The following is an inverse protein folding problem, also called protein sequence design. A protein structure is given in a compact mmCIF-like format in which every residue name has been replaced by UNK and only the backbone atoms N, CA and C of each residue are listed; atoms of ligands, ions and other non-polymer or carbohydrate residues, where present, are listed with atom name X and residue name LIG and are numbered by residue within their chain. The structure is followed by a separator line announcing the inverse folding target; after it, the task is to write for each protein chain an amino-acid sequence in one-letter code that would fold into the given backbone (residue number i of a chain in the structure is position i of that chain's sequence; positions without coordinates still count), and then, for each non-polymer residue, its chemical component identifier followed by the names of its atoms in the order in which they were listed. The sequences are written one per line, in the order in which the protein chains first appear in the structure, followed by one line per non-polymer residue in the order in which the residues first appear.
data_IF_871178797982
#
_entry.id   IF_871178797982
#
_cell.length_a   1.000
_cell.length_b   1.000
_cell.length_c   1.000
_cell.angle_alpha   90.00
_cell.angle_beta   90.00
_cell.angle_gamma   90.00
#
_symmetry.space_group_name_H-M   'P 1'
#
loop_
_entity.id
_entity.type
_entity.pdbx_description
1 polymer ?
#
# COMPACT_ATOMS: atom_id res chain seq x y z
N UNK A 1 -17.49 13.55 -6.98
CA UNK A 1 -17.40 12.43 -7.58
C UNK A 1 -18.36 11.61 -6.45
N UNK A 2 -19.80 10.51 -6.65
CA UNK A 2 -20.06 9.89 -5.86
C UNK A 2 -20.02 8.61 -5.93
N UNK A 3 -18.90 8.38 -4.83
CA UNK A 3 -18.38 6.90 -4.39
C UNK A 3 -20.02 6.14 -4.29
N UNK A 4 -20.62 5.46 -4.79
CA UNK A 4 -21.90 4.73 -4.35
C UNK A 4 -21.35 3.36 -3.93
N UNK A 5 -21.78 3.64 -2.31
CA UNK A 5 -21.54 2.02 -1.55
C UNK A 5 -22.84 1.60 -1.85
N UNK A 6 -22.82 0.01 -2.53
CA UNK A 6 -23.53 -0.82 -3.03
C UNK A 6 -23.61 -1.18 -1.72
N UNK A 7 -24.97 -1.27 -1.02
CA UNK A 7 -25.08 -1.86 -0.12
C UNK A 7 -26.08 -3.31 -0.36
N UNK A 8 -25.75 -4.55 -0.20
CA UNK A 8 -26.89 -5.53 -1.04
C UNK A 8 -27.42 -5.85 -0.12
N UNK A 9 -28.86 -5.83 -0.20
CA UNK A 9 -30.10 -6.46 0.15
C UNK A 9 -30.10 -8.10 0.29
N UNK A 10 -30.82 -8.42 1.11
CA UNK A 10 -31.12 -9.75 1.50
C UNK A 10 -31.23 -11.04 -0.22
N UNK A 11 -31.63 -10.61 -1.12
CA UNK A 11 -32.20 -10.68 -2.42
C UNK A 11 -31.05 -10.32 -3.18
N UNK A 12 -29.77 -10.48 -3.04
CA UNK A 12 -28.88 -9.65 -3.91
C UNK A 12 -28.41 -10.91 -4.98
N UNK A 13 -28.64 -10.60 -6.32
CA UNK A 13 -27.79 -11.85 -7.11
C UNK A 13 -26.36 -11.72 -7.35
N UNK A 14 -25.57 -11.69 -6.61
CA UNK A 14 -24.36 -12.01 -6.39
C UNK A 14 -23.10 -11.93 -7.93
N UNK A 15 -24.79 -12.17 -8.85
CA UNK A 15 -23.91 -12.71 -10.50
C UNK A 15 -24.02 -11.31 -11.28
N UNK A 16 -24.67 -9.98 -10.37
CA UNK A 16 -24.89 -8.79 -11.26
C UNK A 16 -23.97 -7.62 -10.74
N UNK A 17 -22.95 -7.98 -10.01
CA UNK A 17 -22.68 -6.71 -9.29
C UNK A 17 -21.49 -6.00 -10.01
N UNK A 18 -21.17 -6.83 -11.11
CA UNK A 18 -20.11 -6.13 -12.49
C UNK A 18 -21.00 -5.28 -13.05
N UNK A 19 -22.50 -5.31 -13.13
CA UNK A 19 -23.17 -4.42 -14.42
C UNK A 19 -23.31 -3.07 -13.80
N UNK A 20 -23.33 -3.04 -11.60
CA UNK A 20 -23.29 -2.18 -11.00
C UNK A 20 -22.25 -1.56 -10.70
N UNK A 21 -21.05 -2.09 -10.82
CA UNK A 21 -19.74 -1.43 -10.69
C UNK A 21 -19.10 -0.91 -12.08
N UNK A 22 -19.87 -0.81 -12.99
CA UNK A 22 -19.07 -0.42 -14.75
C UNK A 22 -18.97 1.15 -14.42
N UNK A 23 -20.03 2.43 -14.10
CA UNK A 23 -19.57 3.27 -14.02
C UNK A 23 -18.45 3.69 -12.78
N UNK A 24 -18.53 3.12 -11.70
CA UNK A 24 -17.64 3.23 -10.53
C UNK A 24 -16.34 3.22 -11.63
N UNK A 25 -16.10 2.05 -12.07
CA UNK A 25 -14.39 1.65 -12.98
C UNK A 25 -14.35 2.62 -13.79
N UNK A 26 -15.21 3.17 -14.42
CA UNK A 26 -15.00 4.00 -15.45
C UNK A 26 -14.56 5.58 -14.59
N UNK A 27 -15.07 5.82 -13.98
CA UNK A 27 -15.15 6.88 -12.94
C UNK A 27 -13.39 6.97 -12.35
N UNK A 28 -13.29 5.95 -11.92
CA UNK A 28 -12.09 5.58 -11.07
C UNK A 28 -10.69 5.50 -12.38
N UNK A 29 -10.98 4.93 -13.69
CA UNK A 29 -10.13 5.22 -14.82
C UNK A 29 -9.91 6.07 -15.26
N UNK A 30 -11.00 7.35 -15.07
CA UNK A 30 -11.11 8.86 -15.84
C UNK A 30 -10.16 9.29 -14.75
N UNK A 31 -10.35 8.81 -12.86
CA UNK A 31 -9.46 10.04 -12.11
C UNK A 31 -7.94 9.43 -12.10
N UNK A 32 -7.62 8.19 -12.71
CA UNK A 32 -6.65 7.68 -12.77
C UNK A 32 -5.78 8.14 -13.95
N UNK A 33 -5.83 7.91 -15.10
CA UNK A 33 -5.76 8.46 -16.44
C UNK A 33 -5.45 10.20 -16.73
N UNK A 34 -6.96 10.78 -16.47
CA UNK A 34 -6.85 12.29 -16.15
C UNK A 34 -6.75 13.22 -15.44
N UNK A 35 -7.21 12.32 -14.06
CA UNK A 35 -7.49 13.26 -12.55
C UNK A 35 -8.56 14.48 -12.44
N UNK A 36 -9.07 14.41 -11.60
CA UNK A 36 -9.93 15.24 -11.35
C UNK A 36 -9.66 17.00 -10.81
N UNK A 37 -10.01 17.89 -11.52
CA UNK A 37 -10.15 19.11 -10.54
C UNK A 37 -10.42 19.00 -9.32
N UNK A 38 -10.49 19.44 -8.37
CA UNK A 38 -10.55 19.63 -7.11
C UNK A 38 -10.53 21.18 -6.69
N UNK A 39 -11.58 21.44 -5.61
CA UNK A 39 -11.07 22.55 -5.11
C UNK A 39 -10.77 22.35 -4.17
N UNK A 40 -9.36 23.08 -3.52
CA UNK A 40 -9.11 22.81 -1.85
C UNK A 40 -9.49 24.13 -1.11
N UNK A 41 -10.17 23.54 -0.28
CA UNK A 41 -11.00 24.64 0.63
C UNK A 41 -9.88 25.80 1.73
N UNK A 42 -8.90 24.69 1.92
CA UNK A 42 -8.05 25.02 2.73
C UNK A 42 -6.53 26.55 2.16
N UNK A 43 -6.34 25.93 1.12
CA UNK A 43 -5.81 27.32 0.06
C UNK A 43 -6.54 27.67 -1.08
N UNK A 44 -7.59 27.92 -0.96
CA UNK A 44 -8.54 28.23 -1.82
C UNK A 44 -8.43 28.61 -3.42
N UNK A 45 -7.51 27.02 -3.59
CA UNK A 45 -7.26 26.90 -5.32
C UNK A 45 -7.86 25.77 -5.72
N UNK A 46 -7.66 25.43 -7.01
CA UNK A 46 -7.96 24.23 -7.64
C UNK A 46 -6.56 23.83 -8.24
N UNK A 47 -6.65 22.27 -7.51
CA UNK A 47 -5.77 21.16 -7.94
C UNK A 47 -6.29 20.19 -8.37
N UNK A 48 -5.45 19.33 -8.99
CA UNK A 48 -5.55 18.44 -9.91
C UNK A 48 -5.40 17.30 -8.83
N UNK A 49 -6.25 16.36 -8.71
CA UNK A 49 -6.36 15.34 -7.95
C UNK A 49 -6.06 14.48 -8.81
N UNK A 50 -4.63 13.34 -8.71
CA UNK A 50 -4.72 12.09 -9.34
C UNK A 50 -4.79 10.73 -8.39
N UNK A 51 -5.02 9.93 -8.27
CA UNK A 51 -5.37 9.20 -7.35
C UNK A 51 -3.52 8.24 -7.42
N UNK A 52 -2.90 8.98 -6.45
CA UNK A 52 -1.24 8.01 -6.60
C UNK A 52 -1.30 7.02 -5.15
N UNK A 53 -1.87 5.99 -6.17
CA UNK A 53 -1.51 4.72 -5.04
C UNK A 53 -0.53 4.37 -5.29
N UNK A 54 0.79 4.75 -3.98
CA UNK A 54 1.86 4.39 -3.68
C UNK A 54 1.73 2.56 -3.80
N UNK A 55 2.80 2.19 -4.03
CA UNK A 55 3.38 1.16 -3.83
C UNK A 55 2.37 -0.02 -3.08
N UNK A 56 2.74 0.59 -1.79
CA UNK A 56 2.14 -0.12 -0.55
C UNK A 56 0.50 -0.20 -0.30
N UNK A 57 0.00 0.81 -1.08
CA UNK A 57 -1.76 1.03 -1.25
C UNK A 57 -1.52 -0.49 -2.59
N UNK A 58 -0.98 -0.54 -3.38
CA UNK A 58 -1.55 -1.18 -4.41
C UNK A 58 -1.61 -2.62 -3.81
N UNK A 59 -0.18 -2.84 -3.27
CA UNK A 59 0.36 -3.96 -2.57
C UNK A 59 -0.82 -4.79 -1.73
N UNK A 60 -1.47 -3.80 -0.55
CA UNK A 60 -2.45 -3.91 -0.30
C UNK A 60 -3.91 -4.09 -0.25
N UNK A 61 -4.35 -3.38 -1.73
CA UNK A 61 -5.02 -3.82 -2.37
C UNK A 61 -5.52 -4.59 -3.50
N UNK A 62 -4.00 -5.37 -4.03
CA UNK A 62 -4.40 -6.33 -5.18
C UNK A 62 -4.04 -7.96 -4.33
N UNK A 63 -3.91 -7.58 -2.82
CA UNK A 63 -3.77 -9.12 -1.96
C UNK A 63 -2.04 -9.39 -2.18
N UNK A 64 -1.33 -8.32 -2.59
CA UNK A 64 0.45 -8.61 -2.86
C UNK A 64 1.03 -8.48 -1.86
N UNK A 65 0.59 -8.61 -0.10
CA UNK A 65 1.14 -7.77 0.71
C UNK A 65 1.27 -9.15 1.30
N UNK A 66 1.80 -10.51 1.41
CA UNK A 66 2.57 -11.38 1.73
C UNK A 66 2.96 -12.44 0.68
N UNK A 67 3.44 -11.66 -0.62
CA UNK A 67 4.19 -11.64 -1.54
C UNK A 67 5.35 -11.06 -1.79
N UNK A 68 7.03 -10.83 -0.49
CA UNK A 68 8.00 -9.95 -1.29
C UNK A 68 7.20 -9.06 -1.66
N UNK A 69 7.76 -7.46 -1.13
CA UNK A 69 6.95 -6.29 -1.37
C UNK A 69 8.81 -6.35 -1.54
N UNK A 70 9.00 -5.27 -2.37
CA UNK A 70 10.51 -5.01 -2.94
C UNK A 70 10.89 -4.14 -1.77
N UNK A 71 10.72 -4.11 -0.57
CA UNK A 71 11.78 -3.69 0.69
C UNK A 71 12.00 -4.78 0.90
N UNK A 72 13.01 -5.20 -0.09
CA UNK A 72 13.84 -6.20 -0.01
C UNK A 72 15.08 -6.28 0.76
N UNK A 73 14.75 -4.83 1.82
CA UNK A 73 16.21 -4.26 3.17
C UNK A 73 15.21 -4.04 4.32
N UNK A 74 14.00 -4.30 4.53
CA UNK A 74 13.28 -3.77 5.63
C UNK A 74 14.16 -4.98 7.02
N UNK A 75 14.69 -4.73 8.05
CA UNK A 75 15.22 -6.01 8.83
C UNK A 75 14.00 -6.62 9.63
N UNK A 76 12.76 -6.70 9.23
CA UNK A 76 11.45 -7.29 9.58
C UNK A 76 12.03 -8.62 9.95
N UNK A 77 11.26 -8.74 10.85
CA UNK A 77 11.50 -10.13 12.10
C UNK A 77 10.02 -10.07 12.57
N UNK A 78 9.50 -11.62 12.13
CA UNK A 78 8.68 -12.60 12.84
C UNK A 78 8.36 -12.58 14.37
N UNK A 79 7.74 -11.89 15.73
CA UNK A 79 7.37 -12.20 16.67
C UNK A 79 7.32 -13.97 16.71
N UNK A 80 7.89 -14.53 17.99
CA UNK A 80 7.62 -15.89 18.06
C UNK A 80 6.40 -16.11 18.17
N UNK A 81 5.70 -15.51 19.45
CA UNK A 81 4.32 -15.42 20.26
C UNK A 81 3.24 -15.05 19.18
N UNK A 82 3.27 -13.90 18.31
CA UNK A 82 2.45 -13.46 17.80
C UNK A 82 2.10 -13.79 16.42
N UNK A 83 3.17 -14.28 15.57
CA UNK A 83 3.04 -14.58 14.00
C UNK A 83 3.60 -13.62 13.22
N UNK A 84 2.83 -12.26 13.96
CA UNK A 84 3.41 -10.92 13.33
C UNK A 84 4.54 -10.47 13.11
N UNK A 85 5.05 -9.54 12.36
CA UNK A 85 6.02 -8.86 11.39
C UNK A 85 5.36 -7.46 12.41
N UNK A 86 6.40 -7.10 13.53
CA UNK A 86 6.14 -5.53 13.54
C UNK A 86 6.59 -4.74 12.68
N UNK A 87 5.36 -4.07 12.01
CA UNK A 87 5.49 -3.05 11.20
C UNK A 87 6.38 -1.89 11.35
N UNK A 88 6.25 -1.36 12.75
CA UNK A 88 7.08 -0.26 13.21
C UNK A 88 8.54 -0.84 13.77
N UNK A 89 8.62 -1.38 13.53
CA UNK A 89 10.57 -1.71 13.62
C UNK A 89 11.27 -1.44 12.70
N UNK A 90 10.59 -1.87 11.49
CA UNK A 90 11.14 -1.66 10.31
C UNK A 90 11.70 0.23 10.03
N UNK A 91 10.31 0.98 10.57
CA UNK A 91 10.10 2.25 10.29
C UNK A 91 11.18 3.20 10.78
N UNK A 92 11.83 2.42 11.68
CA UNK A 92 13.11 2.79 12.52
C UNK A 92 13.78 3.51 12.01
N UNK A 93 14.38 2.45 10.56
CA UNK A 93 15.73 3.22 9.47
C UNK A 93 15.72 4.35 9.18
N UNK A 94 14.00 4.58 9.08
CA UNK A 94 14.00 5.78 7.89
C UNK A 94 13.68 7.35 9.27
N UNK A 95 14.09 7.15 10.45
CA UNK A 95 14.40 8.18 11.23
C UNK A 95 16.23 8.53 11.09
N UNK A 96 16.48 10.50 11.61
CA UNK A 96 17.46 10.67 11.77
C UNK A 96 18.38 9.45 12.59
N UNK A 97 19.82 9.61 11.98
CA UNK A 97 20.59 8.95 13.02
C UNK A 97 20.78 9.15 14.26
N UNK A 98 20.54 10.18 14.60
CA UNK A 98 20.81 11.03 16.12
C UNK A 98 19.22 11.05 16.78
N UNK A 99 18.39 10.14 16.08
CA UNK A 99 16.93 10.51 16.78
C UNK A 99 16.99 9.49 17.71
N UNK A 100 16.15 9.80 19.05
CA UNK A 100 16.15 8.79 20.23
C UNK A 100 16.07 7.62 20.34
N UNK A 101 14.96 7.08 19.54
CA UNK A 101 14.16 5.49 19.22
C UNK A 101 15.71 4.89 18.55
N UNK A 102 15.96 5.36 17.75
CA UNK A 102 17.17 4.51 17.09
C UNK A 102 18.31 4.06 18.09
N UNK A 103 17.96 4.56 19.56
CA UNK A 103 19.38 4.27 20.44
C UNK A 103 18.51 3.19 21.43
N UNK A 104 16.91 2.94 21.65
CA UNK A 104 15.96 2.61 22.40
C UNK A 104 16.47 0.97 22.08
N UNK A 105 16.99 0.23 22.48
CA UNK A 105 17.45 -1.23 23.01
C UNK A 105 16.22 -1.96 23.14
N UNK A 106 15.37 -1.54 23.89
CA UNK A 106 13.99 -2.55 24.52
C UNK A 106 12.82 -2.35 24.05
N UNK A 107 12.56 -1.22 23.19
CA UNK A 107 11.03 -1.19 23.47
C UNK A 107 10.40 -1.78 21.98
N UNK A 108 11.07 -1.88 21.24
CA UNK A 108 10.86 -2.45 19.55
C UNK A 108 11.54 -3.90 19.72
N UNK A 109 12.78 -3.79 19.53
CA UNK A 109 13.68 -5.35 19.24
C UNK A 109 14.84 -5.17 20.20
N UNK A 110 14.40 -6.86 21.14
CA UNK A 110 15.08 -6.73 22.29
C UNK A 110 16.35 -6.48 22.22
N UNK A 111 17.39 -5.80 22.87
CA UNK A 111 18.96 -5.76 22.68
C UNK A 111 18.96 -5.21 21.43
N UNK A 112 18.61 -4.40 20.85
CA UNK A 112 19.35 -4.23 19.52
C UNK A 112 18.45 -2.77 19.54
N UNK A 113 19.96 -2.39 18.69
CA UNK A 113 20.00 -1.11 18.61
C UNK A 113 19.97 -0.29 16.72
N UNK A 114 18.94 0.06 16.21
CA UNK A 114 19.00 0.71 15.14
C UNK A 114 19.97 1.61 14.57
N UNK A 115 21.53 1.04 13.82
CA UNK A 115 22.29 2.18 13.40
C UNK A 115 22.19 2.27 11.74
N UNK A 116 21.34 1.54 11.22
CA UNK A 116 21.47 1.14 9.92
C UNK A 116 20.65 2.74 8.99
N UNK A 117 21.58 3.18 8.16
CA UNK A 117 20.96 4.25 6.89
C UNK A 117 19.20 3.69 6.48
N UNK A 118 18.58 4.43 6.25
CA UNK A 118 17.08 4.57 5.09
C UNK A 118 17.69 3.35 3.92
N UNK A 119 16.96 2.23 3.56
CA UNK A 119 17.12 1.65 2.05
C UNK A 119 17.36 2.44 1.41
N UNK A 120 17.66 2.79 0.13
CA UNK A 120 17.53 3.55 -1.20
C UNK A 120 16.02 3.30 -1.28
N UNK A 121 15.44 4.41 -1.49
CA UNK A 121 13.60 4.81 -2.38
C UNK A 121 14.19 3.84 -3.59
N UNK A 122 12.98 3.05 -3.47
CA UNK A 122 13.05 2.63 -4.97
C UNK A 122 11.67 3.70 -5.84
N UNK A 123 12.19 4.41 -7.31
CA UNK A 123 11.41 4.66 -7.92
C UNK A 123 10.31 3.59 -8.16
N UNK A 124 8.92 3.97 -8.97
CA UNK A 124 7.54 3.01 -9.02
C UNK A 124 8.14 2.53 -10.40
N UNK A 125 9.43 2.77 -11.53
CA UNK A 125 9.87 2.33 -12.31
C UNK A 125 10.48 1.16 -12.30
N UNK A 126 11.70 1.33 -11.16
CA UNK A 126 12.59 0.04 -10.45
C UNK A 126 11.80 -0.88 -10.15
N UNK A 127 10.84 -0.67 -8.92
CA UNK A 127 9.89 -1.63 -8.66
C UNK A 127 9.16 -2.05 -9.69
N UNK A 128 8.28 -2.06 -10.56
CA UNK A 128 7.94 -2.30 -11.86
C UNK A 128 8.72 -3.59 -12.59
N UNK A 129 9.90 -3.13 -12.99
CA UNK A 129 11.01 -3.81 -13.57
C UNK A 129 11.20 -5.05 -12.59
N UNK A 130 11.22 -4.93 -10.94
CA UNK A 130 11.51 -6.02 -9.98
C UNK A 130 10.24 -6.81 -10.37
N UNK A 131 9.00 -6.63 -10.20
CA UNK A 131 7.41 -7.39 -10.00
C UNK A 131 6.94 -7.85 -11.40
N UNK A 132 7.01 -7.03 -12.54
CA UNK A 132 6.93 -7.77 -13.79
C UNK A 132 6.82 -9.22 -14.47
N UNK A 133 7.77 -9.76 -13.63
CA UNK A 133 8.00 -11.48 -13.78
C UNK A 133 6.75 -12.03 -13.05
N UNK A 134 6.45 -11.66 -11.66
CA UNK A 134 6.26 -12.58 -10.76
C UNK A 134 4.38 -13.02 -11.19
N UNK A 135 4.38 -14.21 -10.90
CA UNK A 135 2.42 -14.54 -11.41
C UNK A 135 1.74 -13.63 -10.33
N UNK A 136 0.36 -13.38 -11.09
CA UNK A 136 -0.70 -12.62 -10.05
C UNK A 136 -1.41 -13.62 -9.55
N UNK A 137 -1.75 -13.07 -8.29
CA UNK A 137 -2.36 -13.84 -7.07
C UNK A 137 -3.55 -14.29 -8.07
N UNK A 138 -4.66 -13.91 -8.98
CA UNK A 138 -5.46 -14.52 -9.46
C UNK A 138 -5.29 -15.50 -10.60
N UNK A 139 -4.13 -15.90 -11.50
CA UNK A 139 -3.64 -17.28 -11.80
C UNK A 139 -3.25 -18.17 -10.98
N UNK A 140 -3.45 -18.17 -9.91
CA UNK A 140 -3.47 -19.36 -8.88
C UNK A 140 -4.40 -20.02 -8.19
N UNK A 141 -5.60 -19.43 -8.70
CA UNK A 141 -6.76 -19.98 -8.25
C UNK A 141 -8.07 -20.48 -9.25
N UNK A 142 -6.95 -20.93 -10.33
CA UNK A 142 -7.39 -21.97 -11.62
C UNK A 142 -6.88 -23.01 -11.17
N UNK A 143 -6.45 -23.63 -9.93
CA UNK A 143 -5.90 -24.75 -10.53
C UNK A 143 -6.63 -25.85 -8.88
#
# INVERSE_FOLDING_TARGET
MFLTVLIPGLSNPKHNIDVYLQPLIDELCMLWNDGILTYDMSLRQNFMIKTINDFPAYEMLSGWGDLDAPYERTKAFTLKHSHKVPILIGHCQFLPLHHPYKRNKNSFKKRCVETSHPPSRLSSLDMWKRVAHLPFSYDLLEE
#
